data_IF_551837394116
#
_entry.id   IF_551837394116
#
_cell.length_a   1.000
_cell.length_b   1.000
_cell.length_c   1.000
_cell.angle_alpha   90.00
_cell.angle_beta   90.00
_cell.angle_gamma   90.00
#
_symmetry.space_group_name_H-M   'P 1'
#
loop_
_entity.id
_entity.type
_entity.pdbx_description
1 polymer ?
#
# COMPACT_ATOMS: atom_id res chain seq x y z
N UNK A 1 -18.40 10.48 11.95
CA UNK A 1 -18.86 11.46 10.83
C UNK A 1 -17.91 12.50 10.94
N UNK A 2 -18.76 13.20 11.93
CA UNK A 2 -17.86 14.58 12.32
C UNK A 2 -16.14 14.85 12.66
N UNK A 3 -15.78 13.66 13.72
CA UNK A 3 -14.42 13.28 14.00
C UNK A 3 -13.54 13.54 12.62
N UNK A 4 -13.53 12.47 11.68
CA UNK A 4 -13.29 12.61 10.23
C UNK A 4 -13.77 13.39 8.90
N UNK A 5 -14.39 14.29 9.38
CA UNK A 5 -15.25 15.71 8.37
C UNK A 5 -15.67 14.68 7.48
N UNK A 6 -16.33 13.62 7.40
CA UNK A 6 -17.23 12.87 6.43
C UNK A 6 -18.44 13.26 6.62
N UNK A 7 -19.25 13.19 5.60
CA UNK A 7 -21.04 13.32 5.16
C UNK A 7 -21.42 12.50 5.03
N UNK A 8 -20.50 11.16 4.05
CA UNK A 8 -21.84 9.40 4.10
C UNK A 8 -20.16 8.96 4.85
N UNK A 9 -20.93 7.87 4.93
CA UNK A 9 -20.05 6.98 6.15
C UNK A 9 -19.64 5.37 5.13
N UNK A 10 -18.70 6.21 4.29
CA UNK A 10 -18.19 5.57 3.38
C UNK A 10 -16.61 5.60 2.96
N UNK A 11 -16.22 4.65 3.46
CA UNK A 11 -14.66 4.70 3.00
C UNK A 11 -14.20 3.85 2.02
N UNK A 12 -13.46 4.32 1.11
CA UNK A 12 -12.50 3.60 -0.08
C UNK A 12 -11.41 3.19 0.39
N UNK A 13 -11.67 1.26 0.20
CA UNK A 13 -10.67 0.86 1.26
C UNK A 13 -9.03 1.00 0.35
N UNK A 14 -8.31 1.02 0.85
CA UNK A 14 -6.83 1.17 0.65
C UNK A 14 -6.64 -0.04 -0.52
N UNK A 15 -6.11 0.58 -1.23
CA UNK A 15 -5.54 -1.09 -2.89
C UNK A 15 -4.03 -0.94 -2.93
N UNK A 16 -3.25 -1.02 -2.25
CA UNK A 16 -1.81 -1.02 -2.30
C UNK A 16 -1.42 -2.00 -3.64
N UNK A 17 -0.55 -1.75 -3.94
CA UNK A 17 -0.27 -1.77 -5.66
C UNK A 17 -0.55 -1.08 -6.86
N UNK A 18 -1.07 0.13 -6.40
CA UNK A 18 -1.67 1.35 -7.40
C UNK A 18 -3.22 1.13 -7.82
N UNK A 19 -3.83 0.26 -7.03
CA UNK A 19 -5.10 0.50 -7.26
C UNK A 19 -6.03 1.76 -7.08
N UNK A 20 -5.55 2.65 -6.04
CA UNK A 20 -6.40 3.52 -5.25
C UNK A 20 -4.80 5.29 -5.80
N UNK A 21 -5.33 5.38 -7.15
CA UNK A 21 -5.00 6.88 -7.45
C UNK A 21 -4.88 7.94 -6.52
N UNK A 22 -4.26 9.15 -6.42
CA UNK A 22 -4.58 10.42 -5.68
C UNK A 22 -5.90 10.55 -6.26
N UNK A 23 -6.25 10.74 -7.73
CA UNK A 23 -7.62 11.27 -8.06
C UNK A 23 -8.54 10.78 -7.38
N UNK A 24 -8.33 9.14 -7.07
CA UNK A 24 -9.49 8.40 -7.15
C UNK A 24 -9.21 9.09 -5.48
N UNK A 25 -8.65 8.90 -4.78
CA UNK A 25 -8.51 9.75 -3.39
C UNK A 25 -9.34 10.98 -2.93
N UNK A 26 -9.00 11.96 -3.82
CA UNK A 26 -9.41 13.05 -3.72
C UNK A 26 -10.56 13.18 -4.22
N UNK A 27 -11.54 12.11 -5.01
CA UNK A 27 -12.83 12.40 -6.09
C UNK A 27 -13.82 11.43 -4.39
N UNK A 28 -13.12 10.81 -3.70
CA UNK A 28 -13.76 10.28 -2.94
C UNK A 28 -13.91 11.16 -1.51
N UNK A 29 -12.99 11.84 -1.40
CA UNK A 29 -12.96 12.97 -0.24
C UNK A 29 -14.03 13.97 -0.53
N UNK A 30 -14.20 15.03 -1.81
CA UNK A 30 -14.88 15.77 -2.20
C UNK A 30 -16.00 15.22 -2.44
N UNK A 31 -16.60 13.61 -2.86
CA UNK A 31 -17.93 13.42 -2.85
C UNK A 31 -18.47 13.19 -1.49
N UNK A 32 -17.56 12.97 -0.21
CA UNK A 32 -18.09 13.44 1.18
C UNK A 32 -18.02 12.04 1.70
N UNK A 33 -16.99 11.30 1.04
CA UNK A 33 -16.71 9.98 1.64
C UNK A 33 -15.16 10.44 2.51
N UNK A 34 -14.26 9.12 2.79
CA UNK A 34 -12.85 8.87 2.99
C UNK A 34 -12.38 8.41 2.06
N UNK A 35 -11.60 8.88 1.55
CA UNK A 35 -10.17 8.17 0.23
C UNK A 35 -9.36 7.67 1.21
N UNK A 36 -8.11 6.43 0.45
CA UNK A 36 -7.35 6.33 1.13
C UNK A 36 -5.84 5.75 0.20
N UNK A 37 -5.32 5.76 0.96
CA UNK A 37 -3.56 5.51 -0.08
C UNK A 37 -2.83 3.95 0.38
N UNK A 38 -3.05 3.03 -0.12
CA UNK A 38 -2.34 1.97 0.13
C UNK A 38 -0.50 2.22 0.00
N UNK A 39 -0.36 2.32 1.22
CA UNK A 39 1.22 2.93 1.50
C UNK A 39 2.31 1.41 1.89
N UNK A 40 1.50 -0.06 1.76
CA UNK A 40 1.97 -0.97 2.08
C UNK A 40 3.28 -1.32 1.48
N UNK A 41 3.23 -0.96 0.34
CA UNK A 41 4.69 -1.34 -0.68
C UNK A 41 5.56 -0.12 -1.03
N UNK A 42 4.84 0.59 -0.18
CA UNK A 42 5.51 2.26 -0.56
C UNK A 42 6.72 2.62 0.55
N UNK A 43 8.15 2.69 -0.51
CA UNK A 43 9.00 3.69 0.46
C UNK A 43 8.68 4.76 1.25
N UNK A 44 8.73 5.29 2.29
CA UNK A 44 8.93 6.91 3.10
C UNK A 44 8.82 7.97 2.01
N UNK A 45 9.80 7.61 1.44
CA UNK A 45 9.73 9.20 0.13
C UNK A 45 8.46 9.11 -0.74
N UNK A 46 8.14 7.83 -1.38
CA UNK A 46 6.69 7.53 -1.94
C UNK A 46 5.24 8.09 -1.20
N UNK A 47 5.32 7.69 -0.05
CA UNK A 47 4.40 8.08 0.93
C UNK A 47 4.42 9.40 1.05
N UNK A 48 5.28 10.12 1.08
CA UNK A 48 5.25 11.33 0.95
C UNK A 48 4.81 12.31 -0.23
N UNK A 49 5.23 11.77 -1.33
CA UNK A 49 4.77 12.14 -3.25
C UNK A 49 3.44 11.55 -3.20
N UNK A 50 2.95 10.49 -2.27
CA UNK A 50 1.64 10.65 -2.61
C UNK A 50 0.66 11.47 -1.77
N UNK A 51 1.14 11.43 -0.12
CA UNK A 51 0.42 12.64 0.44
C UNK A 51 -0.07 13.99 -0.54
N UNK A 52 1.47 14.16 -0.36
CA UNK A 52 1.51 15.96 -1.71
C UNK A 52 0.54 15.96 -2.64
N UNK A 53 0.65 14.34 -3.68
CA UNK A 53 0.17 14.59 -5.01
C UNK A 53 -1.83 14.81 -4.54
N UNK A 54 -2.52 14.10 -3.88
CA UNK A 54 -3.97 14.35 -2.96
C UNK A 54 -3.69 15.67 -2.54
N UNK A 55 -3.07 16.41 -1.63
CA UNK A 55 -3.47 17.22 -0.76
C UNK A 55 -3.40 18.60 -2.10
N UNK A 56 -2.41 18.53 -3.48
CA UNK A 56 -2.45 19.03 -4.61
C UNK A 56 -4.40 19.25 -5.30
N UNK A 57 -5.08 18.10 -5.36
CA UNK A 57 -6.13 17.74 -5.32
C UNK A 57 -7.56 18.34 -4.49
N UNK A 58 -7.03 18.02 -3.18
CA UNK A 58 -8.68 18.43 -2.62
C UNK A 58 -7.57 18.79 -1.03
N UNK A 59 -8.81 19.62 -0.51
CA UNK A 59 -8.31 20.17 1.46
C UNK A 59 -8.93 19.18 2.07
N UNK A 60 -9.60 18.42 1.62
CA UNK A 60 -10.71 17.10 2.80
C UNK A 60 -9.36 16.12 2.73
N UNK A 61 -9.75 15.71 4.33
CA UNK A 61 -9.18 14.60 4.61
C UNK A 61 -9.01 13.24 4.14
N UNK A 62 -7.55 12.82 4.04
CA UNK A 62 -7.64 11.32 3.76
C UNK A 62 -6.64 10.46 4.19
N UNK A 63 -7.04 9.30 3.96
CA UNK A 63 -5.99 8.46 4.92
C UNK A 63 -5.18 7.52 4.32
N UNK A 64 -3.84 7.22 4.98
CA UNK A 64 -3.06 6.06 4.70
C UNK A 64 -2.50 4.84 5.20
N UNK A 65 -2.80 3.79 4.58
CA UNK A 65 -2.64 2.46 5.15
C UNK A 65 -1.50 1.62 5.30
N UNK A 66 -1.03 1.06 6.13
CA UNK A 66 0.51 0.50 6.40
C UNK A 66 0.35 -1.12 7.24
N UNK A 67 1.10 -1.98 6.22
CA UNK A 67 1.22 -2.63 7.47
C UNK A 67 2.11 -2.90 8.59
N UNK A 68 1.17 -3.18 9.77
CA UNK A 68 1.41 -3.54 11.17
C UNK A 68 2.62 -4.06 11.02
N UNK A 69 3.91 -4.18 11.71
CA UNK A 69 4.66 -5.10 12.16
C UNK A 69 4.20 -6.29 12.59
N UNK A 70 4.21 -7.61 12.18
CA UNK A 70 3.60 -8.93 12.90
C UNK A 70 5.10 -9.82 13.70
N UNK A 71 4.91 -10.14 14.53
CA UNK A 71 5.95 -11.10 14.88
C UNK A 71 6.55 -11.99 13.99
N UNK A 72 7.74 -12.20 13.68
CA UNK A 72 8.84 -12.97 13.20
C UNK A 72 7.82 -14.62 13.09
N UNK A 73 7.49 -15.47 12.13
CA UNK A 73 7.20 -16.76 12.70
C UNK A 73 8.75 -17.10 12.98
N UNK A 74 7.83 -18.58 13.91
CA UNK A 74 8.38 -18.94 14.47
C UNK A 74 10.13 -20.04 14.07
N UNK A 75 9.34 -19.93 12.92
CA UNK A 75 10.74 -20.94 12.24
C UNK A 75 10.49 -19.77 10.47
N UNK A 76 11.76 -19.96 9.71
CA UNK A 76 11.79 -19.50 8.38
C UNK A 76 11.17 -20.36 7.58
N UNK A 77 10.39 -20.36 6.71
CA UNK A 77 9.72 -21.05 5.51
C UNK A 77 10.68 -21.26 4.15
N UNK A 78 10.79 -22.38 4.29
CA UNK A 78 11.99 -22.97 2.65
C UNK A 78 10.96 -22.69 1.58
N UNK A 79 11.65 -21.30 1.09
CA UNK A 79 10.76 -20.97 -0.50
C UNK A 79 10.62 -22.16 -1.47
N UNK A 80 10.99 -22.91 -1.36
CA UNK A 80 11.32 -24.25 -2.32
C UNK A 80 10.34 -24.63 -3.57
N UNK A 81 9.70 -25.31 -2.06
CA UNK A 81 8.45 -25.61 -2.90
C UNK A 81 7.43 -24.94 -3.60
N UNK A 82 7.31 -23.24 -3.25
CA UNK A 82 6.61 -22.27 -3.67
C UNK A 82 7.16 -22.22 -5.47
N UNK A 83 8.93 -22.22 -5.37
CA UNK A 83 9.37 -21.63 -6.35
C UNK A 83 9.23 -23.11 -7.29
N UNK A 84 9.51 -24.02 -6.90
CA UNK A 84 8.88 -25.12 -7.94
C UNK A 84 7.85 -25.82 -8.59
N UNK A 85 6.78 -25.00 -7.84
CA UNK A 85 5.13 -25.11 -8.11
C UNK A 85 4.90 -23.59 -9.42
N UNK A 86 5.70 -22.44 -9.42
CA UNK A 86 5.37 -21.63 -10.38
C UNK A 86 6.83 -22.10 -11.40
N UNK A 87 8.04 -22.78 -11.53
CA UNK A 87 8.52 -22.80 -12.37
C UNK A 87 8.26 -23.43 -13.98
N UNK A 88 7.11 -24.09 -14.15
CA UNK A 88 6.63 -24.35 -15.32
C UNK A 88 5.73 -23.22 -15.37
N UNK A 89 5.39 -22.36 -15.09
CA UNK A 89 4.81 -21.09 -16.27
C UNK A 89 5.97 -19.66 -16.54
N UNK A 90 6.93 -19.87 -15.22
CA UNK A 90 8.34 -19.35 -16.15
C UNK A 90 8.67 -19.76 -17.43
N UNK A 91 8.82 -20.96 -17.55
CA UNK A 91 9.45 -22.01 -18.51
C UNK A 91 8.98 -21.66 -19.92
N UNK A 92 7.39 -21.78 -19.28
CA UNK A 92 6.02 -21.58 -20.85
C UNK A 92 6.45 -20.00 -21.10
N UNK A 93 6.92 -18.82 -20.48
CA UNK A 93 6.51 -17.67 -20.76
C UNK A 93 8.16 -17.57 -20.94
N UNK A 94 9.25 -18.20 -21.39
CA UNK A 94 10.00 -18.23 -21.58
C UNK A 94 11.20 -17.08 -20.44
N UNK A 95 10.92 -17.01 -18.91
CA UNK A 95 11.71 -16.00 -18.11
C UNK A 95 12.87 -16.95 -17.56
N UNK A 96 13.37 -16.17 -16.90
CA UNK A 96 14.71 -16.40 -16.22
C UNK A 96 14.16 -17.26 -14.80
N UNK A 97 14.63 -18.48 -14.54
CA UNK A 97 14.18 -19.16 -13.68
C UNK A 97 13.34 -18.38 -12.11
N UNK A 98 12.56 -18.79 -11.20
CA UNK A 98 11.92 -17.77 -10.26
C UNK A 98 12.59 -18.02 -9.43
N UNK A 99 13.29 -16.47 -8.56
CA UNK A 99 13.88 -16.27 -7.07
C UNK A 99 12.82 -15.89 -6.17
N UNK A 100 12.87 -16.44 -5.08
CA UNK A 100 12.36 -15.53 -3.70
C UNK A 100 12.36 -14.36 -3.76
N UNK A 101 11.63 -13.56 -3.45
CA UNK A 101 11.41 -11.94 -3.36
C UNK A 101 12.16 -11.63 -2.68
N UNK A 102 13.16 -10.95 -2.44
CA UNK A 102 13.36 -9.50 -1.48
C UNK A 102 12.23 -8.77 -0.47
N UNK A 103 12.81 -9.28 0.69
CA UNK A 103 11.54 -8.34 1.49
C UNK A 103 11.93 -6.97 1.97
N UNK A 104 11.14 -6.36 1.75
CA UNK A 104 11.04 -4.83 1.72
C UNK A 104 11.85 -4.70 2.41
N UNK A 105 13.13 -3.74 2.45
CA UNK A 105 14.07 -3.04 3.18
C UNK A 105 13.62 -2.24 4.52
N UNK A 106 12.72 -1.47 4.19
CA UNK A 106 11.84 -0.22 4.80
C UNK A 106 11.62 -0.23 6.04
N UNK A 107 11.87 0.38 7.28
CA UNK A 107 11.04 0.25 8.61
C UNK A 107 9.64 0.37 8.51
N UNK A 108 8.59 0.05 9.46
CA UNK A 108 7.48 0.50 9.59
C UNK A 108 7.32 1.87 10.20
N UNK A 109 8.57 2.14 11.21
CA UNK A 109 8.76 3.66 11.81
C UNK A 109 8.83 4.60 11.09
N UNK A 110 9.62 4.06 10.10
CA UNK A 110 9.67 5.69 8.63
C UNK A 110 8.70 5.59 8.26
N UNK A 111 8.22 4.48 7.52
CA UNK A 111 7.00 4.57 7.10
C UNK A 111 5.66 5.35 7.64
N UNK A 112 5.31 5.12 9.41
CA UNK A 112 4.53 6.31 9.62
C UNK A 112 5.11 6.86 9.87
N UNK A 113 6.45 7.31 9.94
CA UNK A 113 6.65 8.58 9.97
C UNK A 113 5.99 10.00 9.36
N UNK A 114 6.03 9.01 8.33
CA UNK A 114 6.16 9.87 6.60
C UNK A 114 4.57 10.17 6.32
N UNK A 115 3.99 8.88 6.94
CA UNK A 115 2.53 9.00 6.55
C UNK A 115 2.01 10.17 7.22
N UNK A 116 2.32 10.62 8.48
CA UNK A 116 2.20 11.28 9.79
C UNK A 116 2.06 12.92 9.32
N UNK A 117 2.90 13.08 8.15
CA UNK A 117 3.59 14.77 7.23
C UNK A 117 2.15 15.16 6.57
#
# INVERSE_FOLDING_TARGET
>A
MRRLKMIHPVIQAPLAGGGDTPDLVASVGEAGGLGFIGGAYLTPRQILEAARAVRARTARPFGISLFAPQPPPDAPKDPRPALECVAPFYAELELPPPQAPALAADSFAEQLAAALE
#
